data_IF_409421810283
#
_entry.id   IF_409421810283
#
_cell.length_a   1.000
_cell.length_b   1.000
_cell.length_c   1.000
_cell.angle_alpha   90.00
_cell.angle_beta   90.00
_cell.angle_gamma   90.00
#
_symmetry.space_group_name_H-M   'P 1'
#
loop_
_entity.id
_entity.type
_entity.pdbx_description
1 polymer ?
#
# COMPACT_ATOMS: atom_id res chain seq x y z
N UNK A 1 6.55 3.17 5.28
CA UNK A 1 5.89 3.99 4.29
C UNK A 1 5.71 5.11 3.90
N UNK A 2 5.39 6.11 5.02
CA UNK A 2 5.51 7.88 5.07
C UNK A 2 6.77 8.23 3.94
N UNK A 3 7.68 7.94 4.69
CA UNK A 3 8.67 8.45 4.14
C UNK A 3 9.00 8.04 2.37
N UNK A 4 9.35 6.64 2.00
CA UNK A 4 8.34 6.67 0.27
C UNK A 4 7.24 7.00 -0.36
N UNK A 5 6.88 7.44 0.58
CA UNK A 5 5.68 8.00 -0.06
C UNK A 5 6.27 9.77 -0.41
N UNK A 6 6.70 10.73 0.61
CA UNK A 6 7.19 11.61 0.48
C UNK A 6 8.52 11.58 -0.92
N UNK A 7 9.04 10.64 -0.74
CA UNK A 7 10.77 10.48 -1.90
C UNK A 7 9.70 10.35 -3.23
N UNK A 8 9.04 9.14 -3.63
CA UNK A 8 8.17 9.27 -5.03
C UNK A 8 7.65 10.43 -5.19
N UNK A 9 6.91 11.11 -3.94
CA UNK A 9 6.31 12.38 -4.94
C UNK A 9 7.00 13.33 -5.11
N UNK A 10 8.32 13.65 -4.48
CA UNK A 10 9.23 15.02 -4.63
C UNK A 10 9.75 13.95 -6.02
N UNK A 11 9.96 12.63 -6.47
CA UNK A 11 10.44 12.49 -7.89
C UNK A 11 9.23 12.45 -8.96
N UNK A 12 7.86 13.29 -8.50
CA UNK A 12 7.22 13.73 -9.65
C UNK A 12 6.10 12.39 -9.64
N UNK A 13 6.05 11.58 -9.29
CA UNK A 13 5.62 10.25 -9.15
C UNK A 13 3.88 10.55 -8.52
N UNK A 14 2.85 9.64 -9.45
CA UNK A 14 1.52 9.85 -8.79
C UNK A 14 1.31 8.56 -7.83
N UNK A 15 0.77 8.14 -6.74
CA UNK A 15 0.78 7.32 -5.77
C UNK A 15 -0.35 6.83 -5.27
N UNK A 16 -0.29 5.75 -5.49
CA UNK A 16 -1.53 5.02 -4.40
C UNK A 16 -0.88 4.38 -3.27
N UNK A 17 -1.35 4.06 -2.23
CA UNK A 17 -1.32 3.43 -1.14
C UNK A 17 -2.09 2.65 -0.73
N UNK A 18 -1.69 0.80 -0.31
CA UNK A 18 -3.11 0.28 -0.19
C UNK A 18 -2.21 -0.47 1.22
N UNK A 19 -3.10 -0.89 2.28
CA UNK A 19 -2.45 -1.50 3.84
C UNK A 19 -3.47 -2.34 4.57
N UNK A 20 -2.91 -3.66 4.28
CA UNK A 20 -3.71 -4.33 4.91
C UNK A 20 -3.57 -4.53 6.67
N UNK A 21 -4.68 -4.88 7.60
CA UNK A 21 -4.84 -4.68 8.84
C UNK A 21 -4.10 -6.49 9.08
N UNK A 22 -3.36 -6.35 10.21
CA UNK A 22 -2.62 -7.66 10.02
C UNK A 22 -3.26 -8.82 10.63
N UNK A 23 -3.86 -8.71 11.54
CA UNK A 23 -5.01 -9.41 12.40
C UNK A 23 -6.40 -9.89 11.96
N UNK A 24 -6.51 -10.75 10.61
CA UNK A 24 -7.73 -11.10 9.84
C UNK A 24 -9.22 -11.25 10.67
N UNK A 25 -8.84 -10.77 12.53
CA UNK A 25 -10.17 -10.91 12.79
C UNK A 25 -11.07 -9.64 13.47
N UNK A 26 -10.15 -8.56 13.11
CA UNK A 26 -10.57 -7.49 13.69
C UNK A 26 -10.69 -6.54 12.32
N UNK A 27 -11.89 -5.83 12.15
CA UNK A 27 -12.40 -5.00 11.44
C UNK A 27 -11.14 -3.44 12.01
N UNK A 28 -10.90 -2.91 10.63
CA UNK A 28 -10.23 -1.50 10.74
C UNK A 28 -10.98 -0.62 11.63
N UNK A 29 -10.78 0.32 12.55
CA UNK A 29 -11.69 1.29 13.07
C UNK A 29 -12.14 2.62 12.00
N UNK A 30 -13.29 2.33 11.55
CA UNK A 30 -14.30 3.71 11.02
C UNK A 30 -14.05 4.90 11.59
N UNK A 31 -13.90 5.96 11.12
CA UNK A 31 -14.41 7.45 11.60
C UNK A 31 -15.70 7.43 12.28
N UNK A 32 -15.76 8.29 13.10
CA UNK A 32 -16.91 8.69 13.59
C UNK A 32 -18.46 8.72 12.85
N UNK A 33 -19.30 8.03 13.80
CA UNK A 33 -20.19 7.71 13.27
C UNK A 33 -21.29 9.01 13.19
N UNK A 34 -21.08 10.39 13.74
CA UNK A 34 -21.80 11.37 14.02
C UNK A 34 -22.02 12.49 12.44
N UNK A 35 -21.17 12.14 11.37
CA UNK A 35 -20.81 12.62 10.20
C UNK A 35 -21.85 11.80 9.31
N UNK A 36 -22.45 12.55 8.63
CA UNK A 36 -23.91 12.27 7.58
C UNK A 36 -23.78 10.89 6.62
N UNK A 37 -22.65 11.12 6.43
CA UNK A 37 -22.13 9.57 5.41
C UNK A 37 -21.99 8.90 6.04
N UNK A 38 -21.03 8.82 7.13
CA UNK A 38 -21.23 7.74 8.13
C UNK A 38 -22.72 6.93 8.50
N UNK A 39 -23.78 7.84 8.84
CA UNK A 39 -24.73 7.41 9.52
C UNK A 39 -25.41 6.41 8.10
N UNK A 40 -25.21 7.15 7.05
CA UNK A 40 -26.03 6.40 5.59
C UNK A 40 -25.27 4.90 5.57
N UNK A 41 -24.20 4.73 5.99
CA UNK A 41 -23.20 3.58 6.18
C UNK A 41 -23.80 2.69 7.18
N UNK A 42 -24.32 3.06 8.43
CA UNK A 42 -24.47 2.43 9.39
C UNK A 42 -26.20 1.99 9.25
N UNK A 43 -26.61 2.27 8.42
CA UNK A 43 -28.17 2.45 8.36
C UNK A 43 -28.53 1.19 6.93
N UNK A 44 -27.37 0.94 6.48
CA UNK A 44 -27.38 -0.41 5.75
C UNK A 44 -27.01 -0.21 4.04
N UNK A 45 -26.26 0.91 4.03
CA UNK A 45 -25.65 1.13 2.76
C UNK A 45 -24.30 0.07 2.81
N UNK A 46 -24.37 -0.33 1.41
CA UNK A 46 -23.22 -1.73 1.15
C UNK A 46 -22.12 -0.31 0.42
N UNK A 47 -22.20 0.78 -0.01
CA UNK A 47 -20.86 1.86 0.03
C UNK A 47 -21.31 3.34 0.59
N UNK A 48 -20.55 3.97 0.91
CA UNK A 48 -20.97 5.67 1.15
C UNK A 48 -19.93 5.87 0.89
N UNK A 49 -20.21 7.34 0.07
CA UNK A 49 -19.30 8.27 -0.66
C UNK A 49 -19.44 9.80 0.13
N UNK A 50 -18.60 10.73 0.55
CA UNK A 50 -18.92 11.94 0.85
C UNK A 50 -17.74 12.74 -0.10
N UNK A 51 -17.73 14.14 -1.00
CA UNK A 51 -17.04 14.68 -2.12
C UNK A 51 -17.36 16.43 -0.94
N UNK A 52 -15.90 16.52 -0.53
CA UNK A 52 -15.87 17.79 -0.80
C UNK A 52 -14.91 18.47 -1.33
N UNK A 53 -14.35 19.98 -1.10
CA UNK A 53 -14.02 20.33 -2.28
C UNK A 53 -12.57 19.90 -3.16
N UNK A 54 -11.55 19.01 -2.35
CA UNK A 54 -10.47 18.67 -2.53
C UNK A 54 -10.23 17.17 -2.49
N UNK A 55 -11.23 16.53 -1.76
CA UNK A 55 -11.03 15.62 -1.23
C UNK A 55 -12.27 14.41 -1.18
N UNK A 56 -12.24 13.28 -1.35
CA UNK A 56 -13.58 12.17 -1.60
C UNK A 56 -12.86 11.01 -0.47
N UNK A 57 -13.78 10.76 0.01
CA UNK A 57 -13.82 9.43 1.33
C UNK A 57 -14.95 8.72 0.92
N UNK A 58 -14.55 7.38 0.54
CA UNK A 58 -15.33 6.34 0.49
C UNK A 58 -14.93 5.03 1.43
N UNK A 59 -16.38 4.38 1.59
CA UNK A 59 -16.10 3.21 2.70
C UNK A 59 -16.78 2.29 2.61
N UNK A 60 -16.70 1.23 2.03
CA UNK A 60 -17.55 -0.23 1.39
C UNK A 60 -17.85 -1.14 2.36
N UNK A 61 -18.63 -2.02 2.08
CA UNK A 61 -18.97 -3.26 2.65
C UNK A 61 -18.22 -4.45 1.78
N UNK A 62 -16.73 -4.80 1.89
CA UNK A 62 -16.53 -5.89 0.99
C UNK A 62 -15.66 -6.87 1.78
N UNK A 63 -16.12 -8.58 1.51
CA UNK A 63 -15.67 -9.12 2.22
C UNK A 63 -14.40 -10.16 1.70
N UNK A 64 -13.01 -10.68 2.07
CA UNK A 64 -12.36 -11.19 1.55
C UNK A 64 -11.81 -10.75 0.35
N UNK A 65 -11.64 -9.53 0.04
CA UNK A 65 -10.77 -8.83 -1.28
C UNK A 65 -9.15 -8.84 -0.89
N UNK A 66 -8.97 -9.97 -2.36
CA UNK A 66 -7.46 -9.88 -2.72
C UNK A 66 -6.77 -8.67 -3.03
N UNK A 67 -4.98 -8.84 -3.23
CA UNK A 67 -4.59 -7.25 -3.01
C UNK A 67 -5.38 -7.02 -5.01
N UNK A 68 -4.68 -7.87 -5.82
CA UNK A 68 -5.08 -7.48 -7.39
C UNK A 68 -6.79 -6.95 -7.39
N UNK A 69 -7.38 -7.41 -6.71
CA UNK A 69 -9.05 -7.20 -6.80
C UNK A 69 -9.21 -5.67 -5.91
N UNK A 70 -8.40 -5.80 -4.88
CA UNK A 70 -8.32 -3.73 -4.47
C UNK A 70 -8.19 -2.96 -5.08
N UNK A 71 -6.32 -3.26 -5.95
CA UNK A 71 -5.99 -2.82 -6.97
C UNK A 71 -6.82 -2.48 -8.06
N UNK A 72 -7.40 -3.14 -8.69
CA UNK A 72 -8.84 -3.11 -9.86
C UNK A 72 -9.56 -1.99 -9.44
N UNK A 73 -10.12 -2.73 -8.09
CA UNK A 73 -11.85 -1.95 -7.79
C UNK A 73 -11.44 -0.61 -6.87
N UNK A 74 -10.57 -0.22 -6.26
CA UNK A 74 -10.44 0.23 -5.07
C UNK A 74 -9.78 1.65 -5.33
N UNK A 75 -8.13 1.24 -6.16
CA UNK A 75 -7.53 2.65 -6.94
C UNK A 75 -8.57 3.50 -8.01
N UNK A 76 -8.94 4.65 -7.37
CA UNK A 76 -9.42 5.35 -8.45
C UNK A 76 -9.11 6.19 -9.16
N UNK A 77 -7.93 6.34 -8.89
CA UNK A 77 -6.56 7.43 -9.49
C UNK A 77 -6.09 6.33 -10.92
N UNK A 78 -5.99 7.60 -11.72
CA UNK A 78 -4.20 7.30 -12.54
C UNK A 78 -3.29 7.90 -11.80
N UNK A 79 -2.69 6.62 -11.26
CA UNK A 79 -1.34 6.48 -10.60
C UNK A 79 -0.21 5.36 -11.28
N UNK A 80 0.88 5.78 -11.40
CA UNK A 80 2.14 5.42 -11.55
C UNK A 80 2.76 4.04 -10.78
N UNK A 81 2.15 4.26 -9.26
CA UNK A 81 2.69 3.23 -8.11
C UNK A 81 1.72 3.10 -7.51
N UNK A 82 1.47 1.46 -7.28
CA UNK A 82 0.74 1.43 -5.65
C UNK A 82 1.99 0.81 -4.66
N UNK A 83 1.84 1.47 -3.41
CA UNK A 83 2.51 0.87 -2.57
C UNK A 83 1.84 0.14 -2.00
N UNK A 84 2.02 -1.25 -1.51
CA UNK A 84 1.48 -1.72 -0.47
C UNK A 84 1.96 -2.08 0.86
N UNK A 85 1.38 -1.89 1.70
CA UNK A 85 1.92 -2.52 3.46
C UNK A 85 1.09 -4.05 3.93
N UNK A 86 1.97 -5.10 3.73
CA UNK A 86 0.95 -6.26 4.18
C UNK A 86 1.01 -7.34 2.34
N UNK A 87 -0.08 -7.97 2.87
CA UNK A 87 -0.44 -8.53 2.05
C UNK A 87 1.02 -9.45 1.55
N UNK A 88 1.43 -9.91 2.64
CA UNK A 88 2.66 -10.88 2.22
C UNK A 88 2.66 -12.00 1.37
N UNK A 89 1.46 -12.96 1.02
CA UNK A 89 1.31 -14.24 0.26
C UNK A 89 0.71 -13.11 -1.19
N UNK A 90 0.74 -12.45 -1.41
CA UNK A 90 0.37 -11.99 -2.89
C UNK A 90 1.77 -11.92 -3.31
N UNK A 91 1.03 -12.39 -5.05
CA UNK A 91 2.39 -12.44 -6.07
C UNK A 91 2.68 -11.35 -6.65
N UNK A 92 3.12 -10.32 -5.57
CA UNK A 92 3.55 -9.17 -6.05
C UNK A 92 5.11 -9.09 -5.54
N UNK A 93 5.77 -8.46 -6.32
CA UNK A 93 7.55 -8.31 -5.58
C UNK A 93 7.34 -7.16 -4.30
N UNK A 94 8.45 -7.99 -3.47
CA UNK A 94 8.60 -7.13 -2.10
C UNK A 94 9.66 -6.75 -1.68
N UNK A 95 9.85 -5.56 -1.07
CA UNK A 95 11.28 -5.13 -0.11
C UNK A 95 10.55 -5.54 0.91
N UNK A 96 11.29 -6.37 1.75
CA UNK A 96 11.25 -6.65 3.23
C UNK A 96 12.05 -6.35 4.04
N UNK A 97 11.33 -5.67 5.30
CA UNK A 97 11.76 -4.58 5.95
C UNK A 97 12.13 -5.54 7.54
N UNK A 98 13.29 -5.46 8.22
CA UNK A 98 13.45 -6.59 9.26
C UNK A 98 14.16 -5.17 9.91
N UNK A 99 14.03 -5.90 11.47
CA UNK A 99 14.87 -5.52 12.29
C UNK A 99 16.32 -5.75 12.82
N UNK A 100 16.16 -7.05 12.72
CA UNK A 100 17.46 -8.42 13.44
C UNK A 100 17.42 -9.58 12.24
N UNK A 101 18.02 -10.16 12.31
CA UNK A 101 18.56 -11.64 11.74
C UNK A 101 17.19 -12.95 11.66
N UNK A 102 16.99 -12.99 12.77
CA UNK A 102 15.73 -13.73 13.47
C UNK A 102 14.97 -13.30 11.94
N UNK A 103 14.23 -12.03 12.28
CA UNK A 103 12.89 -11.93 11.30
C UNK A 103 13.24 -11.67 9.42
N UNK A 104 14.71 -11.01 9.29
CA UNK A 104 15.09 -11.51 8.05
C UNK A 104 14.93 -12.94 7.40
N UNK A 105 15.43 -14.08 8.02
CA UNK A 105 15.59 -15.36 8.00
C UNK A 105 14.30 -15.41 7.53
N UNK A 106 13.07 -15.31 8.40
CA UNK A 106 11.45 -15.84 8.14
C UNK A 106 10.92 -14.65 6.91
N UNK A 107 11.61 -13.81 6.55
CA UNK A 107 10.85 -12.90 5.50
C UNK A 107 11.46 -13.38 4.68
N UNK A 108 12.90 -14.10 4.47
CA UNK A 108 13.22 -13.95 3.01
C UNK A 108 12.42 -15.67 2.85
N UNK A 109 11.38 -16.21 3.43
CA UNK A 109 11.06 -17.29 2.97
C UNK A 109 10.24 -17.17 1.69
N UNK A 110 9.30 -15.44 1.83
CA UNK A 110 8.49 -15.05 1.11
C UNK A 110 8.44 -15.35 -0.17
N UNK A 111 7.88 -15.53 -0.94
CA UNK A 111 8.03 -15.81 -2.11
C UNK A 111 8.39 -13.66 -3.01
N UNK A 112 8.52 -13.57 -4.31
CA UNK A 112 9.01 -12.67 -5.09
C UNK A 112 9.46 -11.23 -4.02
N UNK A 113 10.69 -11.48 -2.89
CA UNK A 113 11.59 -10.72 -2.53
C UNK A 113 12.65 -10.32 -3.48
N UNK A 114 12.68 -8.97 -3.64
CA UNK A 114 13.26 -8.34 -4.86
C UNK A 114 14.72 -7.59 -3.71
N UNK A 115 14.04 -6.85 -2.32
CA UNK A 115 15.24 -6.36 -1.59
C UNK A 115 15.10 -6.81 -0.14
N UNK A 116 16.03 -6.10 0.71
CA UNK A 116 15.80 -6.12 2.30
C UNK A 116 16.50 -5.47 2.78
N UNK A 117 16.32 -4.46 3.79
CA UNK A 117 16.30 -2.56 4.18
C UNK A 117 16.41 -3.52 6.09
N UNK A 118 17.36 -3.16 6.68
CA UNK A 118 17.45 -3.03 7.94
C UNK A 118 17.08 -1.81 8.49
N UNK A 119 15.77 -1.68 8.94
CA UNK A 119 15.74 -0.08 9.64
C UNK A 119 16.13 -0.10 10.60
N UNK A 120 17.04 -0.36 11.38
CA UNK A 120 18.17 0.58 12.04
C UNK A 120 19.69 0.33 11.42
N UNK A 121 19.56 0.87 10.54
CA UNK A 121 21.11 0.97 9.79
C UNK A 121 20.89 2.11 8.37
N UNK A 122 21.07 3.42 9.20
CA UNK A 122 20.63 4.73 8.03
C UNK A 122 21.30 4.39 6.62
N UNK A 123 22.61 3.73 6.44
CA UNK A 123 22.71 3.70 5.40
C UNK A 123 21.80 3.14 4.28
N UNK A 124 21.35 1.93 4.64
CA UNK A 124 20.54 0.97 3.75
C UNK A 124 19.33 1.53 3.61
N UNK A 125 19.03 3.08 4.18
CA UNK A 125 18.03 3.85 3.58
C UNK A 125 17.89 4.61 2.22
N UNK A 126 18.94 5.05 1.80
CA UNK A 126 19.74 5.69 0.59
C UNK A 126 20.33 4.81 0.03
N UNK A 127 20.68 3.72 0.37
CA UNK A 127 20.69 2.61 -0.94
C UNK A 127 19.46 1.86 -1.34
N UNK A 128 18.35 1.96 -0.79
CA UNK A 128 17.12 1.42 -1.23
C UNK A 128 16.77 2.21 -1.73
N UNK A 129 16.21 3.90 -1.51
CA UNK A 129 16.09 4.88 -2.44
C UNK A 129 16.34 4.51 -3.80
N UNK A 130 17.84 4.76 -3.80
CA UNK A 130 18.37 4.65 -5.17
C UNK A 130 17.78 3.40 -5.94
N UNK A 131 18.24 2.18 -5.24
CA UNK A 131 17.35 0.99 -5.99
C UNK A 131 16.06 1.27 -6.58
N UNK A 132 15.27 1.43 -5.73
CA UNK A 132 13.76 1.89 -5.79
C UNK A 132 13.81 2.43 -7.33
N UNK A 133 14.49 3.45 -7.33
CA UNK A 133 14.57 4.67 -8.45
C UNK A 133 14.67 3.68 -9.68
N UNK A 134 15.47 2.65 -9.77
CA UNK A 134 15.93 2.37 -10.80
C UNK A 134 15.04 0.93 -11.11
N UNK A 135 14.41 0.64 -10.19
CA UNK A 135 13.83 -0.27 -10.80
C UNK A 135 12.26 -0.08 -11.04
N UNK A 136 12.10 1.32 -10.69
CA UNK A 136 10.78 2.12 -11.37
C UNK A 136 11.22 2.68 -12.60
N UNK A 137 12.05 2.59 -13.10
CA UNK A 137 12.83 3.29 -14.31
C UNK A 137 12.82 1.56 -15.40
N UNK A 138 13.24 0.52 -14.97
CA UNK A 138 13.50 -0.78 -15.47
C UNK A 138 12.15 -1.28 -16.27
N UNK A 139 10.91 -1.52 -14.97
CA UNK A 139 10.06 -1.74 -15.24
C UNK A 139 9.37 -1.02 -16.43
N UNK A 140 9.44 0.42 -16.44
CA UNK A 140 8.64 1.22 -17.33
C UNK A 140 9.03 0.61 -18.91
N UNK A 141 10.87 0.41 -19.02
CA UNK A 141 11.41 0.55 -20.02
C UNK A 141 10.96 -0.82 -20.44
N UNK A 142 10.82 -1.73 -19.57
CA UNK A 142 10.12 -3.23 -20.18
C UNK A 142 8.92 -3.07 -20.92
N UNK A 143 7.93 -2.65 -20.03
CA UNK A 143 6.68 -2.26 -21.11
C UNK A 143 6.84 -1.74 -22.27
N UNK A 144 7.98 -1.12 -23.02
CA UNK A 144 7.80 -0.32 -24.06
C UNK A 144 8.09 -1.41 -25.23
N UNK A 145 8.53 -2.44 -25.10
CA UNK A 145 9.36 -3.44 -26.07
C UNK A 145 8.29 -4.58 -26.29
#
# INVERSE_FOLDING_TARGET
MRHIVSFLKSHGYTVATIKHHGHGKEDIQLQDSDVDHMKHFEAGADQSIVQGFQYQQTVTRVDNQNLTQIIEKSVTIDTNIVLVEGFKNADFEKAVVYRNEEELQVLQQLSNVCYSINVREHEDFTAFEQWLLNKIKNDCDTQLT
#
